data_IF_549192740968
#
_entry.id   IF_549192740968
#
_cell.length_a   1.000
_cell.length_b   1.000
_cell.length_c   1.000
_cell.angle_alpha   90.00
_cell.angle_beta   90.00
_cell.angle_gamma   90.00
#
_symmetry.space_group_name_H-M   'P 1'
#
loop_
_entity.id
_entity.type
_entity.pdbx_description
1 polymer ?
#
# COMPACT_ATOMS: atom_id res chain seq x y z
N UNK A 1 9.03 -25.69 17.32
CA UNK A 1 8.77 -24.46 17.54
C UNK A 1 9.39 -23.17 16.43
N UNK A 2 9.19 -22.72 15.25
CA UNK A 2 10.01 -22.63 14.82
C UNK A 2 9.61 -21.09 14.06
N UNK A 3 10.16 -19.82 15.21
CA UNK A 3 9.84 -18.84 15.03
C UNK A 3 9.93 -18.01 13.68
N UNK A 4 9.27 -17.56 12.78
CA UNK A 4 9.33 -16.99 11.72
C UNK A 4 9.93 -15.56 11.96
N UNK A 5 11.49 -15.38 11.82
CA UNK A 5 11.73 -14.23 11.63
C UNK A 5 11.66 -14.08 10.24
N UNK A 6 10.46 -13.43 9.33
CA UNK A 6 10.83 -12.96 8.13
C UNK A 6 10.05 -11.06 7.86
N UNK A 7 10.87 -10.30 8.73
CA UNK A 7 10.78 -9.27 8.56
C UNK A 7 10.92 -8.64 7.22
N UNK A 8 10.18 -9.50 6.37
CA UNK A 8 10.00 -8.72 4.89
C UNK A 8 8.45 -8.92 4.66
N UNK A 9 7.25 -8.45 5.19
CA UNK A 9 6.86 -7.65 4.89
C UNK A 9 5.76 -8.56 3.73
N UNK A 10 5.45 -9.33 3.82
CA UNK A 10 4.84 -10.06 2.65
C UNK A 10 3.40 -8.96 2.33
N UNK A 11 3.28 -8.81 1.78
CA UNK A 11 1.46 -7.74 1.36
C UNK A 11 1.01 -9.36 0.71
N UNK A 12 -0.03 -8.62 2.27
CA UNK A 12 -1.48 -10.25 1.84
C UNK A 12 -2.45 -9.59 0.55
N UNK A 13 -2.88 -10.66 0.85
CA UNK A 13 -4.19 -10.34 -0.15
C UNK A 13 -5.68 -9.18 -0.02
N UNK A 14 -5.13 -9.35 1.80
CA UNK A 14 -6.24 -8.10 2.80
C UNK A 14 -4.99 -6.94 2.46
N UNK A 15 -4.02 -6.72 2.33
CA UNK A 15 -3.40 -5.30 2.03
C UNK A 15 -3.14 -5.17 0.60
N UNK A 16 -3.48 -5.55 -0.12
CA UNK A 16 -3.96 -5.52 -1.77
C UNK A 16 -5.66 -4.75 -1.91
N UNK A 17 -6.15 -5.47 -1.35
CA UNK A 17 -7.76 -5.16 -0.97
C UNK A 17 -8.10 -3.68 -0.45
N UNK A 18 -6.91 -3.01 0.38
CA UNK A 18 -6.88 -2.46 0.80
C UNK A 18 -5.81 -1.09 0.34
N UNK A 19 -5.88 -1.42 -0.20
CA UNK A 19 -4.76 -1.11 -1.11
C UNK A 19 -5.85 -0.14 -2.48
N UNK A 20 -6.60 -1.44 -3.27
CA UNK A 20 -7.60 -1.02 -4.42
C UNK A 20 -8.74 -0.39 -4.19
N UNK A 21 -9.34 -0.41 -2.73
CA UNK A 21 -10.39 0.26 -2.06
C UNK A 21 -10.25 1.65 -1.79
N UNK A 22 -8.88 1.92 -1.08
CA UNK A 22 -8.22 3.04 -1.08
C UNK A 22 -8.03 3.92 -2.81
N UNK A 23 -7.66 3.39 -3.59
CA UNK A 23 -7.55 4.23 -4.91
C UNK A 23 -8.79 4.27 -5.50
N UNK A 24 -9.79 3.02 -5.24
CA UNK A 24 -11.02 3.14 -5.79
C UNK A 24 -12.35 4.38 -5.28
N UNK A 25 -11.62 4.68 -4.05
CA UNK A 25 -11.70 6.04 -3.13
C UNK A 25 -11.12 7.08 -3.36
N UNK A 26 -10.71 7.35 -4.57
CA UNK A 26 -9.74 8.19 -4.52
C UNK A 26 -8.95 8.73 -3.45
N UNK A 27 -8.67 8.05 -2.81
CA UNK A 27 -7.95 8.47 -1.42
C UNK A 27 -6.16 8.79 -2.06
N UNK A 28 -5.76 9.69 -1.25
CA UNK A 28 -4.48 10.40 -1.84
C UNK A 28 -3.25 9.02 -1.40
N UNK A 29 -2.45 8.84 -1.80
CA UNK A 29 -1.47 7.42 -1.51
C UNK A 29 -1.05 8.03 0.11
N UNK A 30 -0.31 9.07 0.29
CA UNK A 30 -0.09 9.17 1.95
C UNK A 30 -1.36 8.81 3.22
N UNK A 31 -2.53 8.77 2.92
CA UNK A 31 -3.60 8.45 3.85
C UNK A 31 -4.03 6.96 3.25
N UNK A 32 -3.79 6.19 2.55
CA UNK A 32 -3.19 4.80 2.19
C UNK A 32 -2.36 3.70 2.73
N UNK A 33 -0.74 4.84 2.78
CA UNK A 33 0.49 4.51 3.71
C UNK A 33 0.21 4.34 5.29
N UNK A 34 -0.40 5.42 5.48
CA UNK A 34 -0.89 5.74 7.10
C UNK A 34 -1.74 4.48 7.59
N UNK A 35 -3.01 4.39 6.43
CA UNK A 35 -3.94 3.22 7.07
C UNK A 35 -3.80 1.66 6.52
N UNK A 36 -1.90 1.68 6.12
CA UNK A 36 -1.36 0.17 5.65
C UNK A 36 -0.16 0.30 7.00
N UNK A 37 -0.25 1.23 7.93
CA UNK A 37 0.74 1.44 8.35
C UNK A 37 2.67 1.23 7.60
N UNK A 38 2.08 1.60 6.45
CA UNK A 38 3.47 1.49 5.59
C UNK A 38 4.35 2.82 5.22
N UNK A 39 5.68 2.82 4.75
CA UNK A 39 5.93 3.82 3.96
C UNK A 39 5.15 4.20 2.69
N UNK A 40 5.11 5.34 2.81
CA UNK A 40 4.43 5.89 0.95
C UNK A 40 5.00 5.12 0.33
N UNK A 41 6.93 5.26 -0.06
CA UNK A 41 7.11 4.94 -1.29
C UNK A 41 7.19 3.38 -1.57
N UNK A 42 6.64 2.84 -0.17
CA UNK A 42 6.71 1.28 -0.34
C UNK A 42 5.17 0.61 -0.92
N UNK A 43 4.07 1.52 -0.40
CA UNK A 43 2.69 1.82 -0.99
C UNK A 43 2.91 2.12 -2.78
N UNK A 44 3.68 2.96 -2.89
CA UNK A 44 4.63 3.41 -4.57
C UNK A 44 4.29 2.24 -5.26
N UNK A 45 5.47 1.84 -4.77
CA UNK A 45 6.42 0.56 -5.64
C UNK A 45 5.36 -0.54 -5.54
N UNK A 46 4.82 -1.33 -4.77
CA UNK A 46 3.24 -2.09 -4.80
C UNK A 46 2.79 -1.40 -5.67
N UNK A 47 1.76 -0.19 -5.70
CA UNK A 47 1.25 -0.06 -6.82
C UNK A 47 1.22 -0.18 -7.96
N UNK A 48 2.83 0.28 -8.41
CA UNK A 48 3.70 0.23 -9.40
C UNK A 48 3.80 -1.42 -9.98
N UNK A 49 4.19 -2.17 -9.01
CA UNK A 49 4.21 -3.93 -9.14
C UNK A 49 2.75 -4.71 -9.79
N UNK A 50 1.90 -3.90 -8.74
CA UNK A 50 0.62 -4.01 -9.32
C UNK A 50 -0.15 -3.79 -10.33
N UNK A 51 0.41 -2.81 -11.00
CA UNK A 51 0.03 -1.87 -12.19
C UNK A 51 -1.56 -0.52 -11.54
N UNK A 52 -1.50 -0.51 -10.27
CA UNK A 52 -2.69 0.13 -10.25
C UNK A 52 -1.92 1.78 -10.26
N UNK A 53 -3.13 2.53 -10.86
CA UNK A 53 -2.64 3.78 -10.64
C UNK A 53 -3.14 4.54 -8.91
N UNK A 54 -2.17 4.99 -8.46
CA UNK A 54 -2.42 5.94 -7.06
C UNK A 54 -2.44 7.42 -7.70
N UNK A 55 -3.75 7.76 -7.22
CA UNK A 55 -3.43 9.38 -7.31
C UNK A 55 -2.07 10.15 -6.03
N UNK A 56 -1.27 10.82 -7.28
CA UNK A 56 -0.30 11.41 -6.31
C UNK A 56 -1.33 12.67 -5.40
N UNK A 57 -1.03 12.43 -3.57
CA UNK A 57 -2.02 13.49 -3.54
C UNK A 57 -1.44 14.69 -3.71
N UNK A 58 -2.71 15.56 -4.56
CA UNK A 58 -2.69 16.95 -5.23
C UNK A 58 -1.49 18.05 -4.45
N UNK A 59 -0.52 17.93 -4.37
CA UNK A 59 0.95 18.98 -4.05
C UNK A 59 0.22 20.07 -5.13
N UNK A 60 -1.02 20.84 -5.18
CA UNK A 60 -1.06 21.97 -6.03
C UNK A 60 -1.35 22.99 -5.29
#
# INVERSE_FOLDING_TARGET
>A
MSVISSSEASWTRGDQLVLERCVSAGLPTVVIALKLGRCVETVRVKAAETGIQLNPSQDE
#
